data_IF_562877148947
#
_entry.id   IF_562877148947
#
_cell.length_a   1.000
_cell.length_b   1.000
_cell.length_c   1.000
_cell.angle_alpha   90.00
_cell.angle_beta   90.00
_cell.angle_gamma   90.00
#
_symmetry.space_group_name_H-M   'P 1'
#
loop_
_entity.id
_entity.type
_entity.pdbx_description
1 polymer ?
#
# COMPACT_ATOMS: atom_id res chain seq x y z
N UNK A 1 -11.42 -3.29 -2.65
CA UNK A 1 -10.80 -3.32 -3.64
C UNK A 1 -12.00 -3.77 -4.98
N UNK A 2 -12.07 -2.71 -5.51
CA UNK A 2 -12.74 -3.13 -7.04
C UNK A 2 -12.46 -3.14 -8.11
N UNK A 3 -12.45 -3.62 -8.68
CA UNK A 3 -11.87 -4.31 -10.08
C UNK A 3 -12.72 -4.11 -11.30
N UNK A 4 -12.24 -3.40 -12.44
CA UNK A 4 -13.06 -2.81 -13.56
C UNK A 4 -12.08 -3.36 -14.90
N UNK A 5 -12.90 -3.40 -16.31
CA UNK A 5 -12.15 -3.20 -17.32
C UNK A 5 -11.55 -1.80 -18.14
N UNK A 6 -10.40 -2.02 -18.46
CA UNK A 6 -9.98 -0.83 -19.40
C UNK A 6 -11.74 -0.19 -20.02
N UNK A 7 -12.15 -1.05 -21.05
CA UNK A 7 -13.17 -0.24 -21.80
C UNK A 7 -14.00 0.56 -20.51
N UNK A 8 -14.85 -0.49 -19.97
CA UNK A 8 -15.40 -0.12 -18.89
C UNK A 8 -15.23 1.52 -17.97
N UNK A 9 -13.64 1.36 -17.82
CA UNK A 9 -13.10 3.04 -16.39
C UNK A 9 -13.16 3.77 -17.43
N UNK A 10 -12.70 3.50 -19.16
CA UNK A 10 -12.79 4.36 -20.03
C UNK A 10 -13.90 5.26 -20.26
N UNK A 11 -15.55 4.74 -20.41
CA UNK A 11 -16.47 4.69 -20.81
C UNK A 11 -17.55 5.19 -19.64
N UNK A 12 -16.57 5.27 -18.55
CA UNK A 12 -17.52 5.86 -16.71
C UNK A 12 -15.97 6.60 -16.26
N UNK A 13 -15.29 7.44 -17.27
CA UNK A 13 -13.81 8.02 -16.30
C UNK A 13 -14.39 8.89 -15.22
N UNK A 14 -15.48 9.93 -15.13
CA UNK A 14 -15.93 10.61 -14.69
C UNK A 14 -16.43 9.97 -13.22
N UNK A 15 -17.11 9.21 -12.95
CA UNK A 15 -17.36 8.80 -11.85
C UNK A 15 -16.73 7.59 -11.45
N UNK A 16 -15.62 7.54 -11.91
CA UNK A 16 -14.29 6.28 -11.77
C UNK A 16 -13.58 7.24 -10.61
N UNK A 17 -13.63 8.45 -11.42
CA UNK A 17 -12.68 9.18 -10.88
C UNK A 17 -13.25 9.98 -9.30
N UNK A 18 -14.45 10.47 -9.35
CA UNK A 18 -15.33 10.33 -8.08
C UNK A 18 -15.06 9.64 -7.32
N UNK A 19 -15.74 8.39 -7.77
CA UNK A 19 -15.79 7.13 -6.63
C UNK A 19 -14.42 7.43 -5.71
N UNK A 20 -13.32 7.30 -6.15
CA UNK A 20 -11.73 7.27 -5.71
C UNK A 20 -11.71 8.41 -4.60
N UNK A 21 -11.84 9.65 -5.10
CA UNK A 21 -11.73 11.34 -4.39
C UNK A 21 -12.73 11.18 -3.28
N UNK A 22 -13.87 10.66 -3.70
CA UNK A 22 -15.22 10.26 -2.26
C UNK A 22 -14.81 10.18 -1.19
N UNK A 23 -13.35 9.87 -1.13
CA UNK A 23 -13.01 8.38 0.10
C UNK A 23 -13.13 7.25 -0.48
N UNK A 24 -13.49 6.52 -1.61
CA UNK A 24 -13.95 5.47 -1.92
C UNK A 24 -12.84 4.25 -1.82
N UNK A 25 -12.63 3.23 -2.03
CA UNK A 25 -11.36 2.10 -2.03
C UNK A 25 -10.85 1.90 -3.75
N UNK A 26 -9.26 1.83 -3.43
CA UNK A 26 -9.26 1.57 -5.01
C UNK A 26 -9.37 1.04 -5.96
N UNK A 27 -9.10 1.53 -7.37
CA UNK A 27 -10.11 0.42 -8.20
C UNK A 27 -8.85 0.10 -9.65
N UNK A 28 -8.65 -1.18 -9.56
CA UNK A 28 -7.96 -2.15 -10.64
C UNK A 28 -8.67 -2.29 -11.96
N UNK A 29 -7.41 -1.79 -13.07
CA UNK A 29 -8.02 -1.90 -14.37
C UNK A 29 -7.37 -3.03 -14.88
N UNK A 30 -8.22 -4.21 -15.72
CA UNK A 30 -7.82 -5.31 -16.59
C UNK A 30 -7.41 -4.82 -17.77
N UNK A 31 -6.27 -4.98 -18.30
CA UNK A 31 -6.41 -4.72 -19.74
C UNK A 31 -6.08 -6.40 -20.53
N UNK A 32 -6.52 -6.40 -21.20
CA UNK A 32 -5.52 -8.11 -22.05
C UNK A 32 -6.05 -8.95 -21.19
N UNK A 33 -7.01 -9.21 -19.89
CA UNK A 33 -6.91 -10.41 -18.92
C UNK A 33 -5.87 -10.57 -18.18
N UNK A 34 -5.12 -9.09 -18.00
CA UNK A 34 -4.13 -8.98 -16.93
C UNK A 34 -4.62 -7.40 -15.91
N UNK A 35 -4.26 -7.62 -14.75
CA UNK A 35 -3.77 -6.39 -14.04
C UNK A 35 -2.97 -5.48 -14.93
N UNK A 36 -3.59 -4.60 -14.75
CA UNK A 36 -2.17 -3.40 -15.35
C UNK A 36 -2.31 -2.12 -15.50
N UNK A 37 -2.97 -1.43 -14.08
CA UNK A 37 -3.07 -0.43 -13.59
C UNK A 37 -4.24 -0.27 -12.63
N UNK A 38 -3.53 0.67 -11.53
CA UNK A 38 -4.99 0.99 -10.11
C UNK A 38 -4.61 2.96 -10.39
N UNK A 39 -5.99 2.94 -10.16
CA UNK A 39 -6.33 3.87 -9.87
C UNK A 39 -7.01 4.39 -8.43
N UNK A 40 -6.30 5.46 -8.05
CA UNK A 40 -6.47 5.90 -6.25
C UNK A 40 -6.62 7.41 -6.13
N UNK A 41 -6.86 7.98 -5.38
CA UNK A 41 -6.53 9.74 -5.04
C UNK A 41 -5.57 9.70 -4.84
N UNK A 42 -5.24 11.04 -4.83
CA UNK A 42 -4.01 11.98 -4.80
C UNK A 42 -3.18 11.65 -3.41
N UNK A 43 -4.28 11.91 -2.46
CA UNK A 43 -4.11 11.91 -0.46
C UNK A 43 -3.61 10.60 -0.38
N UNK A 44 -4.48 9.40 -1.14
CA UNK A 44 -4.01 7.97 -0.49
C UNK A 44 -2.00 7.78 -1.22
N UNK A 45 -1.87 8.02 -2.88
CA UNK A 45 -1.10 7.76 -3.29
C UNK A 45 -0.08 8.71 -2.47
N UNK A 46 -0.42 10.07 -2.19
CA UNK A 46 0.77 10.40 -1.40
C UNK A 46 1.59 10.04 0.07
N UNK A 47 0.15 9.30 0.73
CA UNK A 47 0.43 8.61 2.14
C UNK A 47 1.33 7.26 1.83
N UNK A 48 0.64 6.44 0.53
CA UNK A 48 1.85 5.39 0.51
C UNK A 48 3.39 5.85 0.02
N UNK A 49 3.71 6.99 -0.39
CA UNK A 49 4.91 7.37 -1.25
C UNK A 49 5.51 7.60 -0.23
N UNK A 50 4.93 8.52 1.15
CA UNK A 50 5.57 9.01 2.36
C UNK A 50 5.80 7.74 3.00
N UNK A 51 4.67 6.70 3.65
CA UNK A 51 4.66 5.15 3.82
C UNK A 51 6.05 4.53 3.01
N UNK A 52 6.81 4.51 2.22
CA UNK A 52 7.71 3.99 1.14
C UNK A 52 9.02 4.20 1.59
N UNK A 53 8.84 5.55 2.21
CA UNK A 53 10.42 6.48 2.85
C UNK A 53 10.58 7.28 1.51
N UNK A 54 10.19 7.91 0.63
CA UNK A 54 10.26 9.07 -0.70
C UNK A 54 10.09 8.66 -1.82
N UNK A 55 10.35 9.30 -3.21
CA UNK A 55 10.07 9.10 -4.40
C UNK A 55 10.34 8.06 -5.13
N UNK A 56 10.58 7.06 -4.36
CA UNK A 56 11.55 5.78 -5.28
C UNK A 56 10.08 4.81 -4.56
N UNK A 57 9.09 4.98 -5.21
CA UNK A 57 8.23 4.13 -5.30
C UNK A 57 8.21 2.33 -6.61
N UNK A 58 10.21 1.97 -5.63
CA UNK A 58 9.80 0.75 -5.84
C UNK A 58 8.87 -0.35 -5.75
N UNK A 59 8.50 -0.87 -6.76
CA UNK A 59 7.88 -2.20 -6.91
C UNK A 59 8.53 -2.98 -5.94
N UNK A 60 8.67 -3.25 -4.90
CA UNK A 60 9.30 -4.06 -4.01
C UNK A 60 8.93 -5.26 -4.57
N UNK A 61 9.30 -6.27 -5.75
CA UNK A 61 8.95 -7.32 -6.41
C UNK A 61 8.88 -8.60 -5.13
N UNK A 62 8.37 -9.57 -4.76
CA UNK A 62 8.17 -9.77 -4.16
C UNK A 62 8.71 -11.67 -4.27
N UNK A 63 10.18 -10.98 -3.93
CA UNK A 63 11.72 -12.10 -4.01
C UNK A 63 12.05 -11.14 -3.37
N UNK A 64 12.34 -12.00 -1.50
CA UNK A 64 12.90 -11.52 -0.46
C UNK A 64 12.35 -10.56 0.59
N UNK A 65 10.95 -10.84 0.96
CA UNK A 65 10.46 -10.41 2.11
C UNK A 65 9.97 -11.71 3.27
N UNK A 66 11.61 -12.99 3.21
CA UNK A 66 11.13 -13.73 4.61
C UNK A 66 11.64 -12.91 5.87
N UNK A 67 11.74 -12.13 6.28
CA UNK A 67 11.71 -11.51 7.50
C UNK A 67 11.09 -9.94 7.66
N UNK A 68 10.23 -9.99 8.47
CA UNK A 68 9.54 -8.75 8.66
C UNK A 68 7.85 -8.89 8.78
N UNK A 69 7.45 -10.43 8.62
CA UNK A 69 5.63 -10.32 9.55
C UNK A 69 5.73 -11.26 10.50
N UNK A 70 6.37 -10.98 11.82
CA UNK A 70 6.16 -11.29 12.95
C UNK A 70 6.58 -10.83 13.57
N UNK A 71 5.78 -9.42 13.79
CA UNK A 71 5.81 -8.02 14.83
C UNK A 71 4.99 -7.48 15.42
N UNK A 72 4.01 -7.63 14.54
CA UNK A 72 2.42 -6.66 15.04
C UNK A 72 1.34 -7.36 15.76
N UNK A 73 1.90 -8.84 15.96
CA UNK A 73 0.38 -9.46 16.56
C UNK A 73 0.59 -9.51 18.51
N UNK A 74 2.13 -9.55 19.00
CA UNK A 74 2.29 -9.05 20.10
C UNK A 74 2.45 -7.72 20.51
N UNK A 75 1.80 -7.21 21.76
CA UNK A 75 2.28 -6.23 22.48
C UNK A 75 2.78 -6.82 23.96
N UNK A 76 4.32 -7.57 23.63
CA UNK A 76 4.97 -7.52 24.70
C UNK A 76 5.20 -6.65 25.68
N UNK A 77 4.74 -6.55 27.06
CA UNK A 77 4.12 -5.72 28.20
C UNK A 77 5.29 -5.21 28.82
N UNK A 78 6.30 -5.05 28.20
CA UNK A 78 7.98 -4.77 28.50
C UNK A 78 8.74 -3.15 27.39
N UNK A 79 7.62 -2.68 26.10
CA UNK A 79 8.67 -2.33 25.32
C UNK A 79 7.78 -0.76 25.22
N UNK A 80 7.77 -0.19 26.22
CA UNK A 80 7.36 1.41 26.68
C UNK A 80 7.74 2.28 25.03
N UNK A 81 8.59 2.61 24.61
CA UNK A 81 9.33 3.04 23.59
C UNK A 81 9.92 2.64 22.37
N UNK A 82 9.76 3.36 21.30
CA UNK A 82 10.32 3.05 19.40
C UNK A 82 11.50 2.84 20.10
N UNK A 83 12.33 3.44 21.07
CA UNK A 83 14.08 3.62 21.14
C UNK A 83 14.50 2.10 21.78
N UNK A 84 13.19 1.43 22.55
CA UNK A 84 14.02 0.01 23.08
C UNK A 84 13.42 -0.99 21.96
N UNK A 85 12.64 -0.94 21.32
CA UNK A 85 12.66 -1.38 20.21
C UNK A 85 13.58 -1.65 18.94
N UNK A 86 14.49 -0.44 18.80
CA UNK A 86 15.34 -0.25 17.72
C UNK A 86 16.72 -0.87 18.74
N UNK A 87 16.61 -0.95 19.91
CA UNK A 87 18.12 -1.28 20.69
C UNK A 87 17.73 -3.19 20.32
N UNK A 88 16.14 -4.04 20.89
CA UNK A 88 16.25 -5.09 20.72
C UNK A 88 16.25 -5.62 19.01
N UNK A 89 16.32 -5.02 18.56
CA UNK A 89 16.62 -5.79 17.22
C UNK A 89 17.86 -5.45 16.78
N UNK A 90 18.83 -4.64 17.24
CA UNK A 90 20.17 -4.58 17.12
C UNK A 90 20.92 -5.88 17.90
N UNK A 91 20.14 -5.95 19.22
CA UNK A 91 20.86 -7.66 19.61
C UNK A 91 22.27 -6.73 20.75
N UNK A 92 21.69 -5.35 20.94
CA UNK A 92 22.40 -4.87 22.28
C UNK A 92 21.68 -5.36 23.70
N UNK A 93 21.12 -6.54 23.57
CA UNK A 93 20.55 -6.93 25.00
C UNK A 93 20.35 -8.14 25.15
#
# INVERSE_FOLDING_TARGET
>A
MKTMSYSESRARYAEVLEAVVSGGEEIIITRSGRESAVILSLETYEALRRAAGGPDLRVVKPATRRTGVRALTRRDPGVESTEDTVSYLRGER
#
